data_IF_690355632984
#
_entry.id   IF_690355632984
#
_cell.length_a   1.000
_cell.length_b   1.000
_cell.length_c   1.000
_cell.angle_alpha   90.00
_cell.angle_beta   90.00
_cell.angle_gamma   90.00
#
_symmetry.space_group_name_H-M   'P 1'
#
loop_
_entity.id
_entity.type
_entity.pdbx_description
1 polymer ?
#
# COMPACT_ATOMS: atom_id res chain seq x y z
N UNK A 1 -2.24 -2.21 5.38
CA UNK A 1 -2.27 -1.28 6.77
C UNK A 1 -2.16 -1.62 8.06
N UNK A 2 -1.10 -0.72 8.56
CA UNK A 2 -0.44 -0.90 9.81
C UNK A 2 -1.46 -0.02 11.15
N UNK A 3 -2.35 -0.53 11.39
CA UNK A 3 -3.36 0.48 12.22
C UNK A 3 -4.54 -0.37 12.88
N UNK A 4 -4.74 -0.47 13.91
CA UNK A 4 -6.01 -0.79 14.59
C UNK A 4 -4.86 -2.15 15.63
N UNK A 5 -5.31 -3.11 15.67
CA UNK A 5 -5.16 -4.33 16.28
C UNK A 5 -4.10 -4.53 15.63
N UNK A 6 -2.62 -4.60 14.92
CA UNK A 6 -1.81 -4.41 14.28
C UNK A 6 -0.43 -3.61 14.46
N UNK A 7 -1.53 -2.42 15.41
CA UNK A 7 -0.23 -1.42 16.37
C UNK A 7 -0.70 -1.88 17.55
N UNK A 8 0.56 -1.86 18.40
CA UNK A 8 1.03 -2.00 19.91
C UNK A 8 -0.20 -1.23 20.76
N UNK A 9 -0.70 -1.90 21.42
CA UNK A 9 -1.70 -1.17 22.38
C UNK A 9 -1.12 -0.17 23.29
N UNK A 10 0.00 -0.54 23.62
CA UNK A 10 0.91 0.80 23.69
C UNK A 10 1.47 2.00 23.43
N UNK A 11 2.02 1.42 22.12
CA UNK A 11 2.22 2.56 21.17
C UNK A 11 1.38 3.38 20.70
N UNK A 12 -0.06 3.05 20.97
CA UNK A 12 -1.54 3.93 20.66
C UNK A 12 -1.42 5.01 22.01
N UNK A 13 -1.46 4.09 23.04
CA UNK A 13 -1.71 4.79 24.62
C UNK A 13 -0.72 5.95 24.31
N UNK A 14 0.30 5.80 24.33
CA UNK A 14 1.97 6.78 24.15
C UNK A 14 1.20 7.69 22.91
N UNK A 15 0.92 7.41 21.71
CA UNK A 15 1.08 8.25 21.11
C UNK A 15 0.01 9.54 21.48
N UNK A 16 -1.44 8.50 21.56
CA UNK A 16 -2.44 9.31 21.92
C UNK A 16 -2.47 11.05 23.20
N UNK A 17 -1.27 10.25 24.27
CA UNK A 17 -1.22 10.62 25.08
C UNK A 17 -0.27 12.16 24.94
N UNK A 18 1.36 11.87 23.72
CA UNK A 18 1.90 12.76 23.06
C UNK A 18 1.30 13.21 22.58
N UNK A 19 0.16 13.38 21.82
CA UNK A 19 -0.66 14.11 20.66
C UNK A 19 -1.77 15.18 21.60
N UNK A 20 -1.97 15.06 23.07
CA UNK A 20 -2.55 15.80 23.88
C UNK A 20 -1.91 16.61 24.35
N UNK A 21 -0.49 16.51 24.88
CA UNK A 21 0.85 16.79 25.94
C UNK A 21 1.06 18.02 24.70
N UNK A 22 1.95 17.78 23.26
CA UNK A 22 2.87 18.23 22.93
C UNK A 22 2.50 17.82 21.09
N UNK A 23 1.57 18.87 20.86
CA UNK A 23 1.01 18.01 19.07
C UNK A 23 1.87 18.41 18.23
N UNK A 24 2.46 19.33 18.86
CA UNK A 24 3.20 20.30 17.93
C UNK A 24 4.66 19.76 17.70
N UNK A 25 4.85 18.90 18.43
CA UNK A 25 6.39 18.27 18.99
C UNK A 25 6.36 17.36 17.16
N UNK A 26 7.89 17.87 16.86
CA UNK A 26 8.13 17.29 15.91
C UNK A 26 9.28 15.57 16.03
N UNK A 27 8.76 14.64 15.18
CA UNK A 27 9.44 13.73 15.52
C UNK A 27 10.28 13.02 14.10
N UNK A 28 11.20 12.52 13.98
CA UNK A 28 11.89 12.08 12.75
C UNK A 28 12.70 10.35 12.85
N UNK A 29 12.80 9.91 12.02
CA UNK A 29 12.69 8.42 11.65
C UNK A 29 14.48 7.85 11.60
N UNK A 30 14.96 9.06 12.11
CA UNK A 30 16.74 9.07 11.96
C UNK A 30 16.94 8.18 13.44
N UNK A 31 17.87 7.57 13.00
CA UNK A 31 17.85 6.21 14.39
C UNK A 31 17.05 5.20 14.20
N UNK A 32 16.28 4.96 13.91
CA UNK A 32 15.36 4.14 14.10
C UNK A 32 15.89 2.74 13.25
N UNK A 33 17.26 2.42 12.60
CA UNK A 33 17.83 1.53 12.01
C UNK A 33 16.60 0.77 10.85
N UNK A 34 16.26 1.25 10.37
CA UNK A 34 15.08 0.68 9.48
C UNK A 34 15.30 1.61 7.90
N UNK A 35 15.47 0.58 6.89
CA UNK A 35 15.47 0.69 5.08
C UNK A 35 14.31 1.06 4.60
N UNK A 36 14.21 1.81 3.53
CA UNK A 36 13.01 1.80 2.65
C UNK A 36 13.45 1.29 1.40
N UNK A 37 14.53 1.21 0.94
CA UNK A 37 14.90 0.68 -0.32
C UNK A 37 16.22 0.52 -0.26
N UNK A 38 16.23 -0.87 -1.10
CA UNK A 38 17.72 -1.23 -1.91
C UNK A 38 18.84 -0.01 -2.36
N UNK A 39 17.70 0.38 -3.12
CA UNK A 39 18.53 1.68 -4.05
C UNK A 39 19.16 2.83 -2.97
N UNK A 40 20.08 2.96 -3.16
CA UNK A 40 20.71 3.71 -2.40
C UNK A 40 20.67 5.36 -2.88
N UNK A 41 20.77 5.25 -4.39
CA UNK A 41 20.67 6.53 -4.98
C UNK A 41 19.81 7.17 -4.65
N UNK A 42 18.35 6.55 -4.74
CA UNK A 42 17.23 6.72 -4.35
C UNK A 42 17.00 7.51 -2.77
N UNK A 43 17.27 6.65 -2.15
CA UNK A 43 17.62 6.98 -0.81
C UNK A 43 18.42 8.48 -0.45
N UNK A 44 19.62 8.79 -1.33
CA UNK A 44 20.24 9.78 -0.75
C UNK A 44 19.52 11.06 -1.73
N UNK A 45 19.18 10.80 -2.80
CA UNK A 45 18.20 11.58 -3.72
C UNK A 45 16.78 12.10 -2.54
N UNK A 46 16.23 11.09 -1.79
CA UNK A 46 15.36 11.84 -0.65
C UNK A 46 15.57 12.34 0.64
N UNK A 47 16.99 11.98 1.06
CA UNK A 47 17.17 12.80 1.83
C UNK A 47 18.25 13.97 2.02
N UNK A 48 18.36 14.29 0.72
CA UNK A 48 18.88 15.77 -0.01
C UNK A 48 17.36 16.90 -0.60
N UNK A 49 16.57 15.93 -1.25
CA UNK A 49 15.86 16.71 -1.48
C UNK A 49 14.84 17.71 -0.39
N UNK A 50 15.00 18.75 -0.58
CA UNK A 50 14.24 20.34 0.05
C UNK A 50 12.93 19.56 -0.18
N UNK A 51 12.26 19.16 -0.58
CA UNK A 51 10.41 19.05 -0.54
C UNK A 51 10.44 17.42 -0.14
N UNK A 52 11.23 16.81 0.28
CA UNK A 52 11.11 15.57 0.99
C UNK A 52 11.01 16.32 2.49
N UNK A 53 10.07 15.72 3.51
CA UNK A 53 9.63 15.75 5.10
C UNK A 53 10.29 14.96 5.64
N UNK A 54 11.44 15.58 6.39
CA UNK A 54 12.45 14.79 7.47
C UNK A 54 11.89 14.15 8.54
N UNK A 55 11.01 15.24 9.00
CA UNK A 55 10.37 15.34 10.39
C UNK A 55 8.77 15.25 10.40
N UNK A 56 8.32 14.94 11.33
CA UNK A 56 6.46 14.82 11.69
C UNK A 56 6.50 15.26 12.71
N UNK A 57 5.10 16.00 12.98
CA UNK A 57 4.46 16.67 13.99
C UNK A 57 3.54 15.30 14.69
N UNK A 58 4.15 15.08 15.82
CA UNK A 58 2.88 14.29 16.68
C UNK A 58 1.63 14.09 16.14
N UNK A 59 0.90 15.31 16.50
CA UNK A 59 -0.72 15.53 15.89
C UNK A 59 -0.86 14.45 14.41
N UNK A 60 0.38 15.28 13.69
CA UNK A 60 -0.27 14.05 12.31
C UNK A 60 0.07 12.76 12.16
N UNK A 61 1.33 12.17 12.97
CA UNK A 61 0.91 10.98 13.43
C UNK A 61 0.26 10.41 13.84
N UNK A 62 -0.42 10.80 14.81
CA UNK A 62 -1.68 10.43 15.19
C UNK A 62 -2.69 10.25 14.42
N UNK A 63 -2.83 11.41 13.55
CA UNK A 63 -3.90 11.81 12.28
C UNK A 63 -3.73 10.60 11.04
N UNK A 64 -2.37 10.19 11.02
CA UNK A 64 -2.03 9.24 10.24
C UNK A 64 -2.69 7.50 10.55
N UNK A 65 -2.28 7.43 11.57
CA UNK A 65 -2.41 6.18 12.34
C UNK A 65 -4.29 5.79 12.80
N UNK A 66 -4.99 6.93 12.94
CA UNK A 66 -6.26 6.78 13.14
C UNK A 66 -7.07 7.01 11.86
N UNK A 67 -6.20 7.62 10.39
CA UNK A 67 -6.32 7.49 8.79
C UNK A 67 -6.73 5.70 8.48
N UNK A 68 -5.70 5.20 9.52
CA UNK A 68 -5.15 3.90 9.04
C UNK A 68 -6.39 2.89 9.41
N UNK A 69 -6.89 3.25 10.62
CA UNK A 69 -7.90 2.27 11.52
C UNK A 69 -9.05 2.85 10.85
N UNK A 70 -9.56 3.83 10.11
CA UNK A 70 -11.27 3.77 9.74
C UNK A 70 -10.50 3.03 8.22
N UNK A 71 -10.09 3.46 7.51
CA UNK A 71 -9.48 2.20 6.20
C UNK A 71 -9.44 1.03 6.18
N UNK A 72 -8.67 0.40 7.47
CA UNK A 72 -9.18 -0.69 7.94
C UNK A 72 -10.85 -1.31 8.41
N UNK A 73 -11.29 -0.61 9.01
CA UNK A 73 -12.53 -0.68 9.34
C UNK A 73 -12.97 -0.83 7.95
N UNK A 74 -13.07 -0.05 7.04
CA UNK A 74 -13.74 0.18 6.00
C UNK A 74 -13.31 -0.76 4.71
N UNK A 75 -12.36 -1.50 4.72
CA UNK A 75 -11.92 -2.67 4.03
C UNK A 75 -12.63 -4.08 3.41
N UNK A 76 -13.80 -3.80 4.35
CA UNK A 76 -14.87 -4.89 4.31
C UNK A 76 -16.36 -4.34 3.75
N UNK A 77 -16.08 -3.04 3.26
CA UNK A 77 -17.13 -2.35 2.67
C UNK A 77 -16.35 -1.93 0.97
N UNK A 78 -15.59 -2.28 0.73
CA UNK A 78 -14.27 -2.34 -0.52
C UNK A 78 -15.19 -2.98 -1.71
N UNK A 79 -16.00 -2.72 -2.80
CA UNK A 79 -16.00 -3.44 -3.95
C UNK A 79 -15.62 -3.59 -5.41
N UNK A 80 -15.10 -2.51 -5.45
CA UNK A 80 -13.79 -1.90 -6.29
C UNK A 80 -13.16 -2.74 -6.74
N UNK A 81 -12.55 -2.92 -8.26
CA UNK A 81 -11.40 -3.52 -8.65
C UNK A 81 -10.10 -2.59 -7.63
N UNK A 82 -9.55 -4.07 -7.08
CA UNK A 82 -8.43 -3.25 -6.05
C UNK A 82 -7.17 -3.97 -7.03
N UNK A 83 -6.03 -3.09 -6.66
CA UNK A 83 -4.74 -3.59 -6.71
C UNK A 83 -3.56 -3.31 -5.26
N UNK A 84 -3.38 -4.28 -4.68
CA UNK A 84 -2.76 -4.32 -3.91
C UNK A 84 -1.17 -4.58 -3.94
N UNK A 85 0.06 -3.86 -3.69
CA UNK A 85 1.12 -4.55 -4.17
C UNK A 85 2.17 -4.21 -2.68
N UNK A 86 2.71 -5.37 -2.60
CA UNK A 86 3.16 -5.56 -1.47
C UNK A 86 4.89 -6.18 -1.47
N UNK A 87 5.30 -5.11 -0.64
CA UNK A 87 7.59 -5.53 -0.89
C UNK A 87 7.41 -6.94 0.43
N UNK A 88 8.39 -7.68 0.23
CA UNK A 88 8.32 -8.83 1.29
C UNK A 88 9.25 -8.16 2.25
N UNK A 89 10.20 -7.16 1.74
CA UNK A 89 11.31 -6.75 2.65
C UNK A 89 10.86 -5.31 3.14
N UNK A 90 9.83 -5.12 3.67
CA UNK A 90 9.55 -3.94 3.56
C UNK A 90 9.75 -3.48 5.11
N UNK A 91 10.20 -2.68 6.10
CA UNK A 91 10.83 -2.60 7.27
C UNK A 91 10.39 -1.78 7.50
N UNK A 92 9.52 -0.75 7.07
CA UNK A 92 8.53 0.19 7.28
C UNK A 92 7.43 0.03 7.82
N UNK A 93 6.15 -1.04 7.06
CA UNK A 93 5.20 -1.60 7.62
C UNK A 93 5.46 -3.13 6.80
N UNK A 94 4.76 -3.64 8.30
CA UNK A 94 5.06 -4.97 8.32
C UNK A 94 4.22 -6.03 7.09
N UNK A 95 4.71 -6.86 6.43
CA UNK A 95 4.27 -6.55 5.17
C UNK A 95 2.43 -8.11 5.77
N UNK A 96 3.16 -8.50 6.61
CA UNK A 96 1.59 -8.82 7.34
C UNK A 96 0.60 -8.25 7.87
N UNK A 97 0.94 -6.94 8.20
CA UNK A 97 -0.24 -6.63 8.01
C UNK A 97 -0.85 -5.70 6.94
N UNK A 98 0.03 -5.85 5.38
CA UNK A 98 -0.41 -5.19 4.55
C UNK A 98 -1.00 -6.41 3.87
N UNK A 99 -0.48 -7.67 4.30
CA UNK A 99 -1.52 -9.31 3.51
C UNK A 99 -2.65 -9.17 4.57
N UNK A 100 -3.24 -9.10 5.60
CA UNK A 100 -4.09 -9.31 6.45
C UNK A 100 -5.27 -7.90 5.87
N UNK A 101 -4.92 -6.79 5.52
CA UNK A 101 -5.79 -6.19 4.84
C UNK A 101 -6.48 -6.38 3.69
N UNK A 102 -5.45 -6.55 2.52
CA UNK A 102 -5.79 -7.54 1.60
C UNK A 102 -6.87 -8.79 1.64
N UNK A 103 -6.75 -9.29 2.40
CA UNK A 103 -7.67 -10.35 2.75
C UNK A 103 -9.22 -9.96 3.31
N UNK A 104 -8.83 -8.63 3.98
CA UNK A 104 -9.85 -8.15 4.16
C UNK A 104 -11.24 -7.66 3.44
N UNK A 105 -10.85 -7.19 2.36
CA UNK A 105 -11.36 -7.03 0.73
C UNK A 105 -11.99 -7.93 -0.07
N UNK A 106 -13.46 -7.82 0.35
CA UNK A 106 -14.50 -8.94 -0.49
C UNK A 106 -14.58 -8.64 -1.72
N UNK A 107 -14.09 -7.79 -2.57
CA UNK A 107 -14.01 -7.73 -3.66
C UNK A 107 -13.51 -8.85 -4.56
N UNK A 108 -14.00 -9.61 -5.41
CA UNK A 108 -13.67 -10.68 -6.30
C UNK A 108 -12.79 -10.29 -7.20
N UNK A 109 -12.31 -8.85 -7.15
CA UNK A 109 -11.76 -8.07 -8.66
C UNK A 109 -10.54 -7.72 -7.69
N UNK A 110 -10.24 -7.81 -6.43
CA UNK A 110 -9.13 -7.73 -5.75
C UNK A 110 -8.21 -8.49 -6.24
N UNK A 111 -6.93 -8.24 -6.20
CA UNK A 111 -5.54 -8.74 -6.42
C UNK A 111 -4.72 -8.37 -6.10
N UNK A 112 -4.16 -9.41 -5.23
CA UNK A 112 -2.93 -9.17 -4.52
C UNK A 112 -1.48 -9.51 -5.11
N UNK A 113 -0.40 -9.07 -4.95
CA UNK A 113 1.42 -9.28 -5.39
C UNK A 113 1.98 -9.21 -4.42
N UNK A 114 2.68 -10.15 -4.00
CA UNK A 114 3.47 -9.96 -3.53
C UNK A 114 4.61 -10.13 -3.93
N UNK A 115 5.86 -8.88 -3.72
CA UNK A 115 6.94 -9.50 -4.35
C UNK A 115 8.43 -9.60 -3.64
N UNK A 116 8.57 -10.65 -3.97
CA UNK A 116 10.08 -11.27 -2.55
C UNK A 116 11.23 -10.49 -2.42
N UNK A 117 11.48 -9.88 -3.18
CA UNK A 117 12.39 -8.63 -3.44
C UNK A 117 12.08 -6.97 -3.63
N UNK A 118 11.29 -6.91 -3.03
CA UNK A 118 10.11 -5.70 -2.85
C UNK A 118 10.10 -4.82 -1.39
N UNK A 119 10.92 -3.67 -1.82
CA UNK A 119 10.89 -2.86 -0.42
C UNK A 119 9.85 -1.87 -0.35
N UNK A 120 9.94 -0.78 1.20
CA UNK A 120 9.01 -0.05 1.33
C UNK A 120 8.70 0.81 0.17
N UNK A 121 9.74 1.48 -0.70
CA UNK A 121 9.54 2.16 -2.01
C UNK A 121 9.10 1.52 -3.57
N UNK A 122 8.93 0.18 -3.43
CA UNK A 122 8.49 -0.19 -4.68
C UNK A 122 7.86 0.15 -5.62
N UNK A 123 7.46 1.60 -6.18
CA UNK A 123 7.88 1.74 -7.23
C UNK A 123 9.09 2.62 -7.79
N UNK A 124 10.23 3.14 -6.78
CA UNK A 124 11.41 3.17 -6.48
C UNK A 124 12.79 2.47 -6.62
N UNK A 125 12.64 1.26 -5.91
CA UNK A 125 13.33 0.13 -5.79
C UNK A 125 14.22 -0.46 -6.76
N UNK A 126 14.87 -1.51 -6.58
CA UNK A 126 15.92 -1.61 -7.57
C UNK A 126 14.97 -2.41 -8.42
N UNK A 127 13.87 -3.22 -8.34
CA UNK A 127 12.66 -3.88 -9.19
C UNK A 127 11.64 -3.02 -9.89
N UNK A 128 11.82 -1.60 -9.40
CA UNK A 128 10.49 -1.17 -9.75
C UNK A 128 9.92 -1.09 -11.09
N UNK A 129 10.75 -1.12 -12.00
CA UNK A 129 10.31 -1.99 -13.57
C UNK A 129 9.26 -3.07 -13.66
N UNK A 130 9.68 -3.88 -12.82
CA UNK A 130 8.70 -5.12 -12.68
C UNK A 130 7.11 -4.27 -12.24
N UNK A 131 7.27 -3.93 -11.05
CA UNK A 131 5.91 -3.42 -10.58
C UNK A 131 5.33 -2.26 -11.13
N UNK A 132 5.99 -1.45 -12.33
CA UNK A 132 5.24 -0.79 -13.47
C UNK A 132 4.50 -1.07 -14.01
N UNK A 133 5.07 -2.32 -14.65
CA UNK A 133 4.67 -3.15 -15.79
C UNK A 133 3.54 -4.17 -15.23
N UNK A 134 3.28 -4.38 -14.32
CA UNK A 134 2.13 -4.87 -13.60
C UNK A 134 0.70 -4.04 -13.04
N UNK A 135 1.65 -2.78 -12.60
CA UNK A 135 0.38 -1.87 -12.81
C UNK A 135 -0.24 -1.23 -13.76
N UNK A 136 0.62 -1.32 -15.13
CA UNK A 136 -0.03 -0.89 -16.68
C UNK A 136 -0.80 -1.63 -16.83
N UNK A 137 -0.32 -3.46 -17.19
CA UNK A 137 -0.91 -3.72 -17.23
C UNK A 137 -2.52 -4.43 -16.55
N UNK A 138 -2.38 -4.37 -15.31
CA UNK A 138 -3.56 -3.99 -14.35
C UNK A 138 -4.80 -2.96 -14.70
N UNK A 139 -4.18 -1.61 -14.94
CA UNK A 139 -4.95 -1.00 -15.45
C UNK A 139 -5.50 -1.21 -16.81
N UNK A 140 -4.45 -2.08 -17.66
CA UNK A 140 -5.18 -2.66 -18.99
C UNK A 140 -6.43 -3.93 -19.00
N UNK A 141 -6.36 -4.11 -17.77
CA UNK A 141 -7.01 -5.43 -18.04
C UNK A 141 -6.73 -6.69 -18.58
N UNK A 142 -4.88 -6.46 -18.44
CA UNK A 142 -4.16 -8.00 -18.98
C UNK A 142 -3.56 -8.39 -17.59
N UNK A 143 -3.36 -9.92 -18.15
CA UNK A 143 -2.57 -10.61 -16.76
C UNK A 143 -1.08 -9.76 -16.68
N UNK A 144 -0.76 -9.50 -15.24
CA UNK A 144 0.33 -9.11 -14.40
C UNK A 144 1.47 -9.93 -15.07
N UNK A 145 2.32 -9.19 -16.07
CA UNK A 145 3.83 -9.94 -16.86
C UNK A 145 4.61 -10.81 -15.54
N UNK A 146 4.81 -10.13 -14.02
CA UNK A 146 5.17 -11.32 -13.26
C UNK A 146 4.77 -12.35 -12.51
N UNK A 147 3.35 -12.48 -13.18
CA UNK A 147 3.12 -13.88 -12.98
C UNK A 147 2.72 -13.88 -11.37
N UNK A 148 2.74 -13.10 -10.29
CA UNK A 148 2.73 -12.73 -9.04
C UNK A 148 1.44 -12.56 -8.53
N UNK A 149 0.29 -12.52 -9.76
CA UNK A 149 -0.81 -12.01 -9.44
C UNK A 149 -1.62 -13.51 -8.26
N UNK A 150 -2.32 -13.22 -7.31
CA UNK A 150 -3.44 -13.37 -6.47
C UNK A 150 -4.22 -13.21 -5.91
N UNK A 151 -5.87 -13.71 -5.83
CA UNK A 151 -7.15 -12.98 -5.58
C UNK A 151 -6.13 -12.66 -3.85
N UNK A 152 -6.89 -11.72 -3.56
CA UNK A 152 -7.04 -10.91 -2.18
C UNK A 152 -7.66 -11.85 -1.25
N UNK A 153 -8.83 -12.48 -1.48
CA UNK A 153 -9.35 -13.67 -0.43
C UNK A 153 -9.60 -14.36 -2.01
N UNK A 154 -10.05 -15.52 -0.90
CA UNK A 154 -9.50 -17.27 -1.39
C UNK A 154 -10.40 -17.44 -2.27
N UNK A 155 -11.04 -16.50 -2.95
CA UNK A 155 -11.69 -17.17 -4.44
C UNK A 155 -10.91 -16.99 -5.32
N UNK A 156 -10.82 -17.52 -6.35
CA UNK A 156 -10.24 -18.06 -7.50
C UNK A 156 -10.44 -16.18 -8.14
N UNK A 157 -9.12 -16.04 -8.92
CA UNK A 157 -9.35 -14.84 -10.15
C UNK A 157 -10.32 -15.57 -11.01
N UNK A 158 -11.49 -14.62 -10.85
CA UNK A 158 -12.19 -14.86 -11.79
C UNK A 158 -11.64 -14.52 -13.75
N UNK A 159 -11.66 -15.36 -14.13
CA UNK A 159 -11.00 -14.93 -15.79
C UNK A 159 -11.50 -14.20 -16.30
N UNK A 160 -11.46 -12.87 -16.80
CA UNK A 160 -11.75 -11.61 -17.49
C UNK A 160 -11.06 -12.05 -18.81
N UNK A 161 -11.76 -13.20 -19.37
CA UNK A 161 -12.11 -13.91 -20.83
C UNK A 161 -13.70 -13.37 -21.05
N UNK A 162 -14.38 -12.95 -22.20
CA UNK A 162 -15.53 -12.47 -22.67
C UNK A 162 -16.41 -11.57 -22.02
N UNK A 163 -16.31 -10.14 -22.64
CA UNK A 163 -17.14 -9.39 -23.31
C UNK A 163 -16.66 -8.80 -24.42
N UNK A 164 -16.24 -8.61 -25.45
CA UNK A 164 -15.79 -8.03 -26.19
C UNK A 164 -17.27 -6.87 -26.78
N UNK A 165 -17.18 -5.87 -27.25
CA UNK A 165 -18.49 -5.59 -27.75
C UNK A 165 -18.72 -5.73 -29.14
N UNK A 166 -19.85 -6.39 -28.79
CA UNK A 166 -20.35 -6.72 -30.69
C UNK A 166 -20.78 -5.59 -31.16
N UNK A 167 -20.56 -5.28 -32.73
CA UNK A 167 -20.78 -4.32 -33.23
C UNK A 167 -22.14 -4.00 -33.82
N UNK A 168 -22.45 -3.09 -33.99
CA UNK A 168 -24.11 -2.87 -34.44
C UNK A 168 -25.20 -1.95 -33.50
N UNK A 169 -25.52 -0.98 -33.13
CA UNK A 169 -26.94 -0.08 -33.46
C UNK A 169 -26.93 1.33 -33.30
N UNK A 170 -26.55 1.87 -34.55
CA UNK A 170 -26.91 3.34 -34.94
C UNK A 170 -28.46 3.62 -34.49
N UNK A 171 -27.91 4.54 -33.25
CA UNK A 171 -29.80 5.34 -32.57
C UNK A 171 -29.33 6.45 -32.65
N UNK A 172 -29.26 7.51 -33.54
CA UNK A 172 -29.54 9.11 -33.33
C UNK A 172 -30.34 9.56 -31.81
N UNK A 173 -29.77 10.30 -31.16
CA UNK A 173 -30.07 11.63 -30.85
C UNK A 173 -29.18 12.48 -29.89
#
# INVERSE_FOLDING_TARGET
MWGGETLHPLYRLVLWLAARIAPDLEVSGRGLGRRASDDDEVLHELARDPLFLKTTRIATLEGVVRLMDRARADAPRLRLPVLVLVGERDEIVPPAAQISFARAIPSPRCTLVVYPEGWHLLLRDLQRERVWRDVLAWMEGRPLPSGLAEPCSGGRIADTAEAGPSPSSVVVW
#
